data_IF_188392607498
#
_entry.id   IF_188392607498
#
_cell.length_a   1.000
_cell.length_b   1.000
_cell.length_c   1.000
_cell.angle_alpha   90.00
_cell.angle_beta   90.00
_cell.angle_gamma   90.00
#
_symmetry.space_group_name_H-M   'P 1'
#
loop_
_entity.id
_entity.type
_entity.pdbx_description
1 polymer ?
#
# COMPACT_ATOMS: atom_id res chain seq x y z
N UNK A 1 16.02 5.18 -2.08
CA UNK A 1 15.71 3.57 -1.99
C UNK A 1 14.85 3.40 -3.59
N UNK A 2 15.25 2.25 -3.90
CA UNK A 2 14.62 1.36 -5.49
C UNK A 2 13.59 0.94 -4.99
N UNK A 3 12.49 1.20 -5.93
CA UNK A 3 11.41 0.31 -5.67
C UNK A 3 11.73 -1.17 -6.12
N UNK A 4 10.96 -2.14 -4.91
CA UNK A 4 11.47 -3.61 -5.41
C UNK A 4 11.06 -3.96 -6.71
N UNK A 5 11.44 -5.20 -7.80
CA UNK A 5 11.02 -5.93 -8.64
C UNK A 5 9.93 -6.44 -8.19
N UNK A 6 8.35 -6.36 -8.54
CA UNK A 6 7.17 -7.43 -8.30
C UNK A 6 6.93 -8.13 -9.79
N UNK A 7 6.46 -9.31 -9.48
CA UNK A 7 6.08 -10.03 -9.83
C UNK A 7 4.79 -9.23 -10.26
N UNK A 8 3.97 -10.62 -11.64
CA UNK A 8 2.32 -9.84 -11.90
C UNK A 8 1.40 -9.69 -10.84
N UNK A 9 1.62 -10.50 -9.72
CA UNK A 9 0.71 -10.24 -8.32
C UNK A 9 1.08 -9.85 -7.27
N UNK A 10 1.88 -8.44 -8.19
CA UNK A 10 2.35 -7.69 -6.67
C UNK A 10 3.42 -8.13 -5.44
N UNK A 11 4.17 -9.14 -5.52
CA UNK A 11 4.93 -9.59 -4.50
C UNK A 11 6.20 -9.02 -4.93
N UNK A 12 7.25 -9.36 -4.13
CA UNK A 12 8.38 -8.91 -4.03
C UNK A 12 9.26 -10.36 -3.87
N UNK A 13 10.76 -10.52 -4.21
CA UNK A 13 11.42 -11.94 -4.09
C UNK A 13 11.29 -12.66 -2.85
N UNK A 14 11.31 -12.14 -1.51
CA UNK A 14 10.72 -12.24 -0.20
C UNK A 14 8.68 -12.76 0.17
N UNK A 15 8.40 -12.74 -1.33
CA UNK A 15 6.86 -12.68 -1.05
C UNK A 15 6.18 -11.75 0.21
N UNK A 16 6.92 -10.70 0.20
CA UNK A 16 5.79 -9.61 0.72
C UNK A 16 5.16 -8.81 -0.66
N UNK A 17 3.55 -8.45 -0.60
CA UNK A 17 2.93 -8.11 -1.19
C UNK A 17 3.09 -6.55 -1.11
N UNK A 18 2.82 -5.61 -2.12
CA UNK A 18 2.92 -4.63 -2.12
C UNK A 18 2.14 -3.56 -3.03
N UNK A 19 1.55 -2.45 -2.53
CA UNK A 19 0.46 -1.26 -3.34
C UNK A 19 0.96 -0.64 -3.36
N UNK A 20 1.24 0.86 -4.55
CA UNK A 20 1.09 1.59 -4.84
C UNK A 20 0.16 2.84 -4.36
N UNK A 21 0.30 3.47 -3.15
CA UNK A 21 -0.36 4.67 -2.84
C UNK A 21 0.02 5.99 -3.06
N UNK A 22 -0.81 5.93 -3.52
CA UNK A 22 -0.62 7.94 -4.01
C UNK A 22 -1.60 8.68 -2.99
N UNK A 23 -1.06 9.49 -2.35
CA UNK A 23 -1.03 10.38 -1.19
C UNK A 23 -1.56 11.74 -1.91
N UNK A 24 -2.84 12.22 -1.72
CA UNK A 24 -3.59 13.69 -2.17
C UNK A 24 -3.02 14.49 -0.59
N UNK A 25 -3.61 15.78 -1.07
CA UNK A 25 -3.64 16.82 -0.12
C UNK A 25 -4.93 16.57 0.88
N UNK A 26 -5.74 15.95 0.39
CA UNK A 26 -6.85 15.89 1.71
C UNK A 26 -6.75 14.18 2.28
N UNK A 27 -5.57 13.57 2.31
CA UNK A 27 -4.87 12.77 3.14
C UNK A 27 -4.22 13.20 3.82
N UNK A 28 -3.52 14.35 4.28
CA UNK A 28 -2.95 15.43 5.07
C UNK A 28 -3.44 15.38 5.90
N UNK A 29 -2.69 16.06 7.17
CA UNK A 29 -3.42 17.36 8.08
C UNK A 29 -2.92 18.61 7.74
N UNK A 30 -3.07 19.14 9.37
CA UNK A 30 -2.50 20.77 8.93
C UNK A 30 -0.96 21.13 8.87
N UNK A 31 -0.16 19.85 9.64
CA UNK A 31 1.14 19.95 9.66
C UNK A 31 1.78 19.18 8.21
N UNK A 32 1.02 18.88 7.36
CA UNK A 32 1.14 18.20 6.17
C UNK A 32 1.72 16.84 5.74
N UNK A 33 1.70 16.53 6.71
CA UNK A 33 1.40 14.60 7.17
C UNK A 33 0.47 14.13 6.84
N UNK A 34 0.94 12.83 6.35
CA UNK A 34 -0.61 11.55 6.44
C UNK A 34 -1.21 11.53 7.49
N UNK A 35 -2.50 12.12 7.44
CA UNK A 35 -3.05 11.37 9.11
C UNK A 35 -3.17 10.05 9.08
N UNK A 36 -2.83 10.23 10.92
CA UNK A 36 -2.73 8.87 11.09
C UNK A 36 -3.34 7.82 11.25
N UNK A 37 -4.89 8.04 11.35
CA UNK A 37 -6.04 6.94 10.98
C UNK A 37 -6.16 7.27 9.61
N UNK A 38 -5.30 7.42 8.23
CA UNK A 38 -5.33 7.07 7.08
C UNK A 38 -4.41 5.71 6.86
N UNK A 39 -3.59 5.51 7.43
CA UNK A 39 -2.42 4.42 7.28
C UNK A 39 -3.03 3.38 7.88
N UNK A 40 -4.48 2.81 8.51
CA UNK A 40 -5.25 2.22 8.66
C UNK A 40 -6.03 1.81 7.26
N UNK A 41 -6.08 2.80 6.55
CA UNK A 41 -6.92 2.52 5.24
C UNK A 41 -6.31 2.19 4.25
N UNK A 42 -4.60 2.37 4.03
CA UNK A 42 -3.66 2.03 3.31
C UNK A 42 -3.40 0.67 3.37
N UNK A 43 -3.31 0.18 4.79
CA UNK A 43 -3.55 -1.35 5.05
C UNK A 43 -3.94 -2.02 4.77
N UNK A 44 -5.49 -1.51 5.10
CA UNK A 44 -6.02 -2.58 5.06
C UNK A 44 -6.48 -2.71 2.83
N UNK A 45 -6.44 -1.56 2.41
CA UNK A 45 -6.22 -1.83 0.89
C UNK A 45 -5.35 -2.75 0.64
N UNK A 46 -4.59 -2.87 1.37
CA UNK A 46 -3.04 -3.61 1.09
C UNK A 46 -3.47 -5.01 1.16
N UNK A 47 -4.40 -4.95 2.43
CA UNK A 47 -4.61 -6.33 2.72
C UNK A 47 -5.60 -7.13 1.69
N UNK A 48 -6.58 -6.08 1.40
CA UNK A 48 -7.62 -6.31 0.55
C UNK A 48 -7.08 -7.06 -0.77
N UNK A 49 -6.17 -6.05 -1.68
CA UNK A 49 -5.25 -6.67 -2.49
C UNK A 49 -4.76 -7.66 -2.95
N UNK A 50 -4.13 -7.88 -1.77
CA UNK A 50 -3.12 -9.46 -1.40
C UNK A 50 -3.86 -10.87 -1.45
N UNK A 51 -5.20 -10.26 -0.37
CA UNK A 51 -6.17 -11.43 -0.75
C UNK A 51 -6.46 -12.32 -1.67
N UNK A 52 -7.00 -10.94 -2.81
CA UNK A 52 -7.73 -11.06 -4.41
C UNK A 52 -6.44 -11.42 -5.10
N UNK A 53 -5.11 -10.77 -4.97
CA UNK A 53 -3.82 -11.50 -5.64
C UNK A 53 -3.49 -12.87 -5.38
N UNK A 54 -3.40 -13.16 -3.81
CA UNK A 54 -4.00 -14.63 -3.80
C UNK A 54 -4.52 -15.78 -4.24
N UNK A 55 -6.12 -15.09 -4.81
CA UNK A 55 -6.98 -15.56 -5.34
C UNK A 55 -7.99 -16.29 -4.05
N UNK A 56 -7.91 -15.26 -3.36
CA UNK A 56 -9.24 -15.38 -2.72
C UNK A 56 -10.52 -14.40 -2.76
#
# INVERSE_FOLDING_TARGET
MSLPNLDANNFDAERQHWITVRVYYEDTDFTGMVYHANYLRFFERGRSDHLRDAGV
#
